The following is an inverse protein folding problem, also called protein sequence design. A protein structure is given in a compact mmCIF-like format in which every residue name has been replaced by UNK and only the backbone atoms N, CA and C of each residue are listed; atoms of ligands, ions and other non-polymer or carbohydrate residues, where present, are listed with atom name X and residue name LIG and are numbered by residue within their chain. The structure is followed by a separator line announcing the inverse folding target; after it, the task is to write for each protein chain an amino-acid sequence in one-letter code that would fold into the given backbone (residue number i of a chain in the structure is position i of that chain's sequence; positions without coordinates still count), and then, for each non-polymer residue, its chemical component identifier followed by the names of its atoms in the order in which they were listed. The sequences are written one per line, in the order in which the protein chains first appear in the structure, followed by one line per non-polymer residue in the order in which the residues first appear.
data_IF_193881496149
#
_entry.id   IF_193881496149
#
_cell.length_a   1.000
_cell.length_b   1.000
_cell.length_c   1.000
_cell.angle_alpha   90.00
_cell.angle_beta   90.00
_cell.angle_gamma   90.00
#
_symmetry.space_group_name_H-M   'P 1'
#
loop_
_entity.id
_entity.type
_entity.pdbx_description
1 polymer ?
#
# COMPACT_ATOMS: atom_id res chain seq x y z
N UNK A 1 35.58 22.17 -20.42
CA UNK A 1 33.93 21.37 -20.76
C UNK A 1 33.67 21.86 -22.07
N UNK A 2 33.99 21.03 -22.79
CA UNK A 2 33.94 21.41 -24.32
C UNK A 2 32.77 21.31 -24.60
N UNK A 3 31.78 21.31 -25.55
CA UNK A 3 30.55 21.46 -26.07
C UNK A 3 29.46 19.81 -26.31
N UNK A 4 30.86 19.43 -26.95
CA UNK A 4 30.25 17.92 -26.80
C UNK A 4 29.92 17.71 -25.97
N UNK A 5 30.93 17.76 -24.60
CA UNK A 5 30.00 16.81 -23.00
C UNK A 5 29.01 17.62 -22.47
N UNK A 6 29.05 18.99 -22.64
CA UNK A 6 27.63 19.72 -22.40
C UNK A 6 26.52 19.31 -22.75
N UNK A 7 26.57 18.59 -24.56
CA UNK A 7 25.23 18.11 -25.34
C UNK A 7 25.12 16.58 -25.20
N UNK A 8 26.52 16.04 -24.21
CA UNK A 8 26.47 14.41 -24.32
C UNK A 8 25.53 14.75 -22.60
N UNK A 9 25.86 15.34 -21.92
CA UNK A 9 25.63 15.49 -20.12
C UNK A 9 23.86 15.72 -20.63
N UNK A 10 22.89 16.63 -21.67
CA UNK A 10 22.03 17.39 -21.89
C UNK A 10 21.19 15.97 -22.57
N UNK A 11 21.53 14.99 -23.06
CA UNK A 11 21.31 14.11 -24.26
C UNK A 11 21.29 12.64 -22.73
N UNK A 12 22.08 12.28 -21.83
CA UNK A 12 21.97 11.25 -20.72
C UNK A 12 20.99 12.14 -19.67
N UNK A 13 20.79 12.96 -19.87
CA UNK A 13 19.62 13.67 -18.86
C UNK A 13 18.13 13.37 -19.48
N UNK A 14 18.23 13.72 -20.77
CA UNK A 14 16.62 12.88 -21.50
C UNK A 14 16.43 11.62 -21.75
N UNK A 15 17.56 10.76 -21.33
CA UNK A 15 17.57 9.49 -21.05
C UNK A 15 17.46 8.46 -19.68
N UNK A 16 17.27 9.35 -18.68
CA UNK A 16 17.16 8.95 -17.12
C UNK A 16 16.06 8.68 -16.98
N UNK A 17 15.46 7.55 -16.15
CA UNK A 17 14.18 6.82 -16.50
C UNK A 17 12.92 7.19 -15.81
N UNK A 18 12.42 8.54 -16.26
CA UNK A 18 11.46 8.83 -15.42
C UNK A 18 10.35 7.94 -14.81
N UNK A 19 10.54 8.18 -13.23
CA UNK A 19 9.22 7.81 -12.82
C UNK A 19 7.93 8.07 -12.46
N UNK A 20 7.09 7.20 -13.33
CA UNK A 20 5.92 8.19 -13.05
C UNK A 20 5.07 8.35 -12.10
N UNK A 21 4.73 6.78 -11.89
CA UNK A 21 3.64 6.22 -10.44
C UNK A 21 5.04 5.57 -9.47
N UNK A 22 4.68 5.65 -8.48
CA UNK A 22 4.95 4.76 -7.60
C UNK A 22 3.85 4.52 -6.81
N UNK A 23 3.55 2.84 -5.90
CA UNK A 23 2.62 2.04 -5.70
C UNK A 23 3.14 1.86 -4.41
N UNK A 24 2.31 1.90 -3.00
CA UNK A 24 2.19 1.80 -2.16
C UNK A 24 1.45 0.89 -1.69
N UNK A 25 1.73 -0.30 -1.35
CA UNK A 25 0.59 -1.33 -0.72
C UNK A 25 0.76 -1.24 0.65
N UNK A 26 -0.68 -1.05 1.10
CA UNK A 26 -1.21 0.02 2.65
C UNK A 26 -1.75 -1.67 3.35
N UNK A 27 -1.78 -2.10 4.91
CA UNK A 27 -2.59 -2.20 5.72
C UNK A 27 -3.00 -1.38 6.66
N UNK A 28 -3.26 -1.90 7.63
CA UNK A 28 -3.91 -1.09 9.23
C UNK A 28 -2.36 -0.91 9.88
N UNK A 29 -1.32 -1.82 9.69
CA UNK A 29 -0.42 -1.77 10.66
C UNK A 29 0.61 -0.39 10.43
N UNK A 30 1.33 -0.63 11.71
CA UNK A 30 2.37 0.98 11.58
C UNK A 30 3.56 0.69 10.69
N UNK A 31 4.13 -0.80 10.18
CA UNK A 31 4.83 -0.87 8.93
C UNK A 31 4.69 -0.58 7.83
N UNK A 32 3.04 -0.44 7.87
CA UNK A 32 2.99 0.27 6.50
C UNK A 32 2.67 1.91 6.38
N UNK A 33 2.37 2.49 7.54
CA UNK A 33 2.63 3.73 7.90
C UNK A 33 3.40 4.36 7.71
N UNK A 34 4.67 3.67 8.39
CA UNK A 34 6.41 4.00 7.98
C UNK A 34 6.78 4.22 6.47
N UNK A 35 6.40 2.66 5.80
CA UNK A 35 6.57 2.40 4.05
C UNK A 35 5.50 3.98 3.41
N UNK A 36 4.78 4.37 4.01
CA UNK A 36 3.52 5.56 3.11
C UNK A 36 4.38 6.76 3.16
N UNK A 37 4.89 6.78 4.40
CA UNK A 37 6.07 7.73 4.59
C UNK A 37 7.17 8.04 3.76
N UNK A 38 8.22 7.13 3.78
CA UNK A 38 9.12 6.91 2.69
C UNK A 38 8.23 7.16 1.05
N UNK A 39 7.31 6.16 1.03
CA UNK A 39 6.84 6.25 -0.28
C UNK A 39 6.43 7.90 -1.09
N UNK A 40 5.89 8.28 -0.13
CA UNK A 40 5.20 10.04 -0.43
C UNK A 40 6.43 10.64 -0.86
N UNK A 41 7.53 11.12 0.54
CA UNK A 41 8.94 11.74 0.52
C UNK A 41 9.46 11.22 -1.02
N UNK A 42 9.41 9.82 -1.63
CA UNK A 42 10.23 9.52 -2.98
C UNK A 42 9.27 9.87 -3.99
N UNK A 43 8.19 10.08 -3.77
CA UNK A 43 7.07 10.76 -5.04
C UNK A 43 7.60 12.28 -5.05
N UNK A 44 7.43 12.77 -4.20
CA UNK A 44 7.51 14.18 -4.13
C UNK A 44 9.10 14.59 -4.52
N UNK A 45 10.11 13.62 -4.09
CA UNK A 45 11.75 14.15 -5.38
C UNK A 45 11.91 13.67 -6.82
N UNK A 46 11.08 12.52 -6.63
CA UNK A 46 10.85 11.97 -8.05
C UNK A 46 9.66 12.64 -8.90
N UNK A 47 8.99 13.80 -8.34
CA UNK A 47 7.89 14.08 -9.09
C UNK A 47 6.88 13.60 -9.69
N UNK A 48 6.70 12.20 -9.18
CA UNK A 48 5.82 10.73 -9.15
C UNK A 48 4.57 10.98 -8.88
N UNK A 49 3.60 10.45 -9.30
CA UNK A 49 1.93 9.94 -8.41
C UNK A 49 2.05 8.99 -7.69
N UNK A 50 1.47 8.97 -6.40
CA UNK A 50 1.72 8.21 -5.58
C UNK A 50 0.37 7.28 -5.26
N UNK A 51 0.15 5.76 -5.77
CA UNK A 51 -0.81 5.04 -5.77
C UNK A 51 -1.17 4.20 -4.53
N UNK A 52 -2.23 4.26 -3.74
CA UNK A 52 -2.14 3.95 -2.71
C UNK A 52 -3.26 2.30 -2.68
N UNK A 53 -2.62 1.41 -2.38
CA UNK A 53 -3.28 0.23 -2.94
C UNK A 53 -3.80 -0.73 -1.64
N UNK A 54 -5.08 -0.40 -1.24
CA UNK A 54 -5.19 -1.41 -0.30
C UNK A 54 -6.24 -2.57 -0.62
N UNK A 55 -5.37 -3.93 0.01
CA UNK A 55 -5.84 -4.93 -0.51
C UNK A 55 -6.81 -5.77 0.93
N UNK A 56 -8.40 -6.28 0.27
CA UNK A 56 -8.90 -7.01 1.40
C UNK A 56 -8.59 -8.43 1.07
N UNK A 57 -8.11 -9.12 1.70
CA UNK A 57 -7.72 -10.43 1.59
C UNK A 57 -8.68 -11.04 1.85
N UNK A 58 -8.94 -12.20 0.73
CA UNK A 58 -10.05 -13.11 0.43
C UNK A 58 -9.70 -14.39 1.40
N UNK A 59 -8.23 -14.60 2.12
CA UNK A 59 -8.24 -15.71 2.67
C UNK A 59 -8.93 -15.41 4.08
N UNK A 60 -8.54 -13.98 4.21
CA UNK A 60 -9.08 -13.34 5.98
C UNK A 60 -11.19 -13.77 5.57
N UNK A 61 -10.94 -13.01 4.43
CA UNK A 61 -12.91 -13.64 4.52
C UNK A 61 -13.42 -14.52 4.32
N UNK A 62 -12.77 -15.55 3.83
CA UNK A 62 -12.46 -17.14 3.42
C UNK A 62 -12.92 -17.61 5.10
N UNK A 63 -11.70 -17.09 5.92
CA UNK A 63 -11.74 -17.85 7.39
C UNK A 63 -12.95 -17.57 7.78
N UNK A 64 -13.93 -15.97 8.07
CA UNK A 64 -14.46 -15.41 8.51
C UNK A 64 -15.82 -16.55 8.35
N UNK A 65 -15.77 -16.75 7.36
CA UNK A 65 -17.02 -17.70 6.43
C UNK A 65 -17.31 -19.06 6.73
N UNK A 66 -16.26 -19.61 7.46
CA UNK A 66 -16.07 -21.17 7.87
C UNK A 66 -16.86 -21.32 9.42
N UNK A 67 -17.79 -22.13 9.50
CA UNK A 67 -18.33 -21.99 11.06
C UNK A 67 -17.46 -22.78 11.47
N UNK A 68 -16.81 -23.42 11.90
CA UNK A 68 -15.82 -23.32 12.93
C UNK A 68 -14.50 -22.71 12.77
N UNK A 69 -14.75 -21.30 12.91
CA UNK A 69 -13.43 -20.32 13.07
C UNK A 69 -13.78 -19.79 14.06
N UNK A 70 -13.71 -19.86 15.24
CA UNK A 70 -13.61 -18.63 16.13
C UNK A 70 -12.49 -18.22 16.64
N UNK A 71 -12.35 -16.94 16.18
CA UNK A 71 -11.48 -16.08 16.31
C UNK A 71 -11.29 -15.17 17.93
N UNK A 72 -10.71 -16.77 18.31
CA UNK A 72 -10.47 -16.00 19.76
C UNK A 72 -9.61 -14.86 19.93
N UNK A 73 -10.07 -13.60 19.64
CA UNK A 73 -9.50 -12.33 20.54
C UNK A 73 -9.48 -11.92 21.54
N UNK A 74 -8.39 -12.17 22.13
CA UNK A 74 -7.65 -12.20 23.75
C UNK A 74 -8.32 -11.16 24.13
N UNK A 75 -8.90 -10.03 23.51
CA UNK A 75 -8.73 -8.42 24.03
C UNK A 75 -10.70 -9.05 23.96
N UNK A 76 -11.36 -9.51 23.83
CA UNK A 76 -12.83 -9.15 23.77
C UNK A 76 -13.49 -10.86 24.37
N UNK A 77 -13.92 -10.66 26.10
CA UNK A 77 -14.54 -11.62 26.59
C UNK A 77 -15.88 -12.19 26.22
N UNK A 78 -15.85 -11.67 24.98
CA UNK A 78 -17.47 -11.68 24.16
C UNK A 78 -18.02 -13.02 23.66
N UNK A 79 -16.81 -14.16 23.24
CA UNK A 79 -17.21 -15.06 22.71
C UNK A 79 -18.11 -15.42 21.32
N UNK A 80 -17.84 -13.84 20.79
CA UNK A 80 -18.62 -13.81 19.63
C UNK A 80 -17.96 -14.42 18.48
N UNK A 81 -17.62 -14.64 17.63
CA UNK A 81 -17.03 -14.99 16.46
C UNK A 81 -16.89 -14.15 15.10
N UNK A 82 -16.01 -13.85 14.99
CA UNK A 82 -16.27 -12.32 13.98
C UNK A 82 -16.83 -13.13 12.78
N UNK A 83 -18.23 -12.43 12.23
CA UNK A 83 -19.13 -12.50 11.59
C UNK A 83 -18.35 -11.99 9.97
N UNK A 84 -18.93 -12.85 9.16
CA UNK A 84 -18.40 -12.17 7.64
C UNK A 84 -18.95 -10.60 7.74
N UNK A 85 -20.07 -10.18 7.59
CA UNK A 85 -20.60 -9.04 7.81
C UNK A 85 -19.44 -8.03 9.30
N UNK A 86 -19.22 -8.40 10.04
CA UNK A 86 -18.53 -7.57 11.18
C UNK A 86 -16.87 -7.54 10.30
N UNK A 87 -16.34 -7.98 9.22
CA UNK A 87 -15.09 -8.73 8.82
C UNK A 87 -14.75 -7.43 8.16
N UNK A 88 -16.34 -7.46 6.80
CA UNK A 88 -16.37 -6.06 6.00
C UNK A 88 -16.11 -5.03 6.36
N UNK A 89 -17.58 -5.01 7.18
CA UNK A 89 -16.93 -3.46 8.43
C UNK A 89 -16.01 -2.97 8.49
N UNK A 90 -14.85 -4.02 9.39
CA UNK A 90 -13.45 -3.67 9.75
C UNK A 90 -12.66 -3.09 8.54
N UNK A 91 -12.60 -4.42 7.49
CA UNK A 91 -11.42 -3.68 6.46
C UNK A 91 -11.74 -2.74 5.74
N UNK A 92 -13.41 -2.38 5.93
CA UNK A 92 -13.66 -0.65 5.06
C UNK A 92 -13.37 0.40 5.85
N UNK A 93 -13.11 0.15 7.22
CA UNK A 93 -13.05 0.94 8.09
C UNK A 93 -11.30 1.26 8.24
N UNK A 94 -10.33 0.15 8.39
CA UNK A 94 -9.16 -0.58 7.87
C UNK A 94 -8.86 0.69 6.39
N UNK A 95 -9.66 0.43 5.30
CA UNK A 95 -9.28 1.07 4.38
C UNK A 95 -9.47 2.63 4.19
N UNK A 96 -10.42 2.96 5.27
CA UNK A 96 -10.62 4.76 5.15
C UNK A 96 -9.82 5.51 5.72
N UNK A 97 -9.01 4.06 6.78
CA UNK A 97 -7.98 4.98 7.45
C UNK A 97 -6.57 4.95 7.05
N UNK A 98 -6.23 3.93 6.13
CA UNK A 98 -5.22 3.92 5.14
C UNK A 98 -5.58 4.98 4.18
N UNK A 99 -6.29 5.62 3.01
CA UNK A 99 -6.69 6.76 2.75
C UNK A 99 -6.19 7.75 2.78
N UNK A 100 -7.44 8.44 4.50
CA UNK A 100 -6.76 8.96 5.06
C UNK A 100 -5.47 9.67 5.39
N UNK A 101 -4.95 8.60 5.79
CA UNK A 101 -3.34 8.43 5.81
C UNK A 101 -2.33 8.98 4.72
N UNK A 102 -3.28 8.51 3.60
CA UNK A 102 -2.05 8.18 2.53
C UNK A 102 -2.67 10.26 1.63
N UNK A 103 -3.63 10.41 2.24
CA UNK A 103 -4.34 11.83 1.60
C UNK A 103 -3.70 12.99 2.43
N UNK A 104 -3.64 12.71 3.61
CA UNK A 104 -2.58 13.70 4.47
C UNK A 104 -1.09 13.63 4.68
N UNK A 105 -0.93 12.65 4.24
CA UNK A 105 0.70 12.86 4.15
C UNK A 105 1.10 13.02 2.57
N UNK A 106 0.32 12.96 1.14
CA UNK A 106 0.20 13.43 -0.01
C UNK A 106 0.28 14.94 0.11
N UNK A 107 -0.72 15.73 1.13
CA UNK A 107 -1.16 17.00 0.88
C UNK A 107 0.21 17.85 1.36
N UNK A 108 0.56 16.85 2.42
CA UNK A 108 1.78 17.40 3.01
C UNK A 108 2.92 17.72 2.27
N UNK A 109 3.27 16.84 1.16
CA UNK A 109 4.41 17.00 0.38
C UNK A 109 4.11 17.58 -1.14
N UNK A 110 3.01 18.00 -0.99
CA UNK A 110 2.19 18.74 -2.24
C UNK A 110 2.60 17.34 -3.75
N UNK A 111 2.35 16.10 -3.33
CA UNK A 111 2.16 14.77 -4.53
C UNK A 111 1.02 14.84 -4.63
N UNK A 112 0.41 14.29 -6.10
CA UNK A 112 -0.46 14.25 -6.34
C UNK A 112 -0.75 12.58 -5.96
N UNK A 113 -1.91 11.67 -5.65
CA UNK A 113 -2.00 10.44 -5.13
C UNK A 113 -3.73 9.97 -5.46
N UNK A 114 -3.46 9.12 -5.82
CA UNK A 114 -4.90 8.18 -5.84
C UNK A 114 -4.73 6.78 -4.90
N UNK A 115 -6.09 6.35 -5.13
CA UNK A 115 -6.35 5.66 -3.93
C UNK A 115 -7.13 4.11 -4.23
N UNK A 116 -7.01 3.34 -4.37
CA UNK A 116 -7.96 2.22 -4.18
C UNK A 116 -8.12 0.79 -3.37
N UNK A 117 -8.62 0.31 -3.36
CA UNK A 117 -9.04 -1.13 -2.70
C UNK A 117 -9.23 -2.09 -3.87
N UNK A 118 -8.44 -3.71 -3.60
CA UNK A 118 -8.88 -4.36 -4.35
C UNK A 118 -9.19 -5.61 -3.49
N UNK A 119 -9.89 -6.49 -4.04
CA UNK A 119 -10.02 -7.68 -3.01
C UNK A 119 -9.40 -8.90 -3.82
N UNK A 120 -9.29 -10.04 -3.50
CA UNK A 120 -8.32 -10.98 -3.70
C UNK A 120 -7.17 -11.65 -2.97
N UNK A 121 -6.37 -12.20 -3.19
CA UNK A 121 -5.17 -12.69 -2.98
C UNK A 121 -3.66 -11.70 -2.83
N UNK A 122 -3.35 -11.49 -1.93
CA UNK A 122 -2.66 -10.32 -1.47
C UNK A 122 -1.64 -10.28 -2.64
N UNK A 123 -1.00 -11.47 -2.96
CA UNK A 123 0.53 -10.94 -3.79
C UNK A 123 -0.15 -10.66 -5.10
N UNK A 124 -1.25 -11.38 -5.47
CA UNK A 124 -1.37 -11.85 -6.74
C UNK A 124 -2.23 -9.82 -7.28
N UNK A 125 -2.74 -8.88 -6.27
CA UNK A 125 -3.71 -7.92 -6.06
C UNK A 125 -1.85 -7.01 -6.48
N UNK A 126 -1.15 -6.74 -5.60
CA UNK A 126 -0.29 -6.61 -5.94
C UNK A 126 0.89 -6.28 -7.05
N UNK A 127 1.32 -7.91 -7.61
CA UNK A 127 1.32 -8.17 -8.86
C UNK A 127 0.92 -7.84 -9.91
N UNK A 128 -0.52 -7.52 -10.10
CA UNK A 128 -1.25 -6.90 -11.36
C UNK A 128 -1.38 -5.73 -11.16
N UNK A 129 -1.21 -4.95 -10.08
CA UNK A 129 -0.67 -3.50 -9.64
C UNK A 129 0.24 -3.48 -10.21
N UNK A 130 1.60 -3.77 -9.47
CA UNK A 130 2.48 -3.58 -10.18
C UNK A 130 2.74 -3.35 -12.09
N UNK A 131 2.28 -3.97 -12.23
CA UNK A 131 2.42 -3.82 -13.76
C UNK A 131 2.07 -2.61 -14.15
N UNK A 132 1.63 -1.44 -13.65
CA UNK A 132 1.10 -0.39 -14.16
C UNK A 132 1.85 0.89 -12.88
N UNK A 133 2.81 0.22 -12.46
CA UNK A 133 3.68 1.82 -11.52
C UNK A 133 4.87 0.98 -11.96
N UNK A 134 6.23 2.25 -11.58
CA UNK A 134 7.42 1.67 -11.62
C UNK A 134 7.80 1.47 -10.78
N UNK A 135 7.62 2.02 -9.75
CA UNK A 135 8.06 1.82 -8.29
C UNK A 135 6.72 0.90 -7.24
N UNK A 136 7.26 0.06 -6.72
CA UNK A 136 6.39 -0.86 -6.03
C UNK A 136 7.08 -0.83 -4.61
N UNK A 137 6.36 -0.47 -3.16
CA UNK A 137 6.37 -0.19 -2.13
C UNK A 137 5.91 -1.38 -1.47
N UNK A 138 6.48 -2.14 -0.38
CA UNK A 138 5.30 -2.96 0.49
C UNK A 138 5.84 -2.70 1.77
N UNK A 139 5.12 -2.41 2.79
CA UNK A 139 5.66 -2.22 4.31
C UNK A 139 6.04 -4.06 4.75
N UNK A 140 7.49 -4.24 5.30
CA UNK A 140 7.44 -5.65 5.79
C UNK A 140 6.76 -5.99 7.35
N UNK A 141 5.96 -6.33 7.44
CA UNK A 141 5.77 -6.68 8.85
C UNK A 141 6.50 -8.11 9.51
N UNK A 142 7.12 -7.95 10.47
CA UNK A 142 7.79 -8.60 11.30
C UNK A 142 7.49 -9.30 12.32
N UNK A 143 5.81 -9.80 12.05
CA UNK A 143 5.20 -10.35 12.57
C UNK A 143 5.56 -11.71 12.69
N UNK A 144 6.82 -12.39 13.24
CA UNK A 144 7.00 -13.82 13.57
C UNK A 144 5.57 -14.61 13.85
N UNK A 145 5.32 -15.43 12.54
CA UNK A 145 3.92 -16.45 13.10
C UNK A 145 4.77 -16.88 13.90
N UNK A 146 3.85 -17.05 14.95
CA UNK A 146 4.28 -18.47 16.33
C UNK A 146 4.35 -19.75 15.17
N UNK A 147 5.56 -20.60 15.43
CA UNK A 147 5.83 -21.54 14.84
C UNK A 147 4.87 -22.68 15.90
#
# INVERSE_FOLDING_TARGET
MTPEQEQQAAQDDLHAPEVYRILVALDATEDSLASLDMATRMAAKLRAELEGLFVEDINLLRMADLPCTRVVSVATTSGQGMSLPSMERELRRQARVARDTLAMNAERYAVRWSFRTARGAMASEILSAASEADIVIVGKSDRAYPQ
#
